data_IF_693271573229
#
_entry.id   IF_693271573229
#
_cell.length_a   1.000
_cell.length_b   1.000
_cell.length_c   1.000
_cell.angle_alpha   90.00
_cell.angle_beta   90.00
_cell.angle_gamma   90.00
#
_symmetry.space_group_name_H-M   'P 1'
#
loop_
_entity.id
_entity.type
_entity.pdbx_description
1 polymer ?
#
# COMPACT_ATOMS: atom_id res chain seq x y z
N UNK A 1 0.36 15.30 0.27
CA UNK A 1 -1.42 16.06 -0.31
C UNK A 1 -2.58 15.90 0.37
N UNK A 2 -3.68 16.03 0.46
CA UNK A 2 -4.82 15.77 0.81
C UNK A 2 -5.98 16.05 -0.82
N UNK A 3 -6.09 14.79 -1.72
CA UNK A 3 -7.27 14.97 -2.56
C UNK A 3 -8.21 15.67 -1.99
N UNK A 4 -9.20 16.99 -2.28
CA UNK A 4 -10.35 17.19 -2.25
C UNK A 4 -11.44 16.68 -3.24
N UNK A 5 -12.33 16.14 -3.14
CA UNK A 5 -13.25 16.24 -4.90
C UNK A 5 -14.74 16.79 -3.64
N UNK A 6 -14.83 17.89 -4.64
CA UNK A 6 -16.95 18.24 -4.63
C UNK A 6 -17.18 17.31 -5.40
N UNK A 7 -18.01 17.39 -4.72
CA UNK A 7 -19.73 16.49 -5.01
C UNK A 7 -20.96 17.53 -4.57
N UNK A 8 -21.62 16.89 -5.91
CA UNK A 8 -23.06 17.93 -5.37
C UNK A 8 -23.63 16.85 -4.28
N UNK A 9 -24.40 17.73 -3.24
CA UNK A 9 -25.10 17.25 -2.00
C UNK A 9 -25.69 16.07 -2.35
N UNK A 10 -26.47 15.85 -3.41
CA UNK A 10 -27.10 14.59 -3.51
C UNK A 10 -26.15 13.65 -3.88
N UNK A 11 -25.15 13.68 -4.87
CA UNK A 11 -24.37 13.07 -4.92
C UNK A 11 -23.23 12.20 -4.16
N UNK A 12 -22.50 13.79 -2.86
CA UNK A 12 -22.13 12.89 -1.52
C UNK A 12 -22.80 12.42 -0.80
N UNK A 13 -24.44 12.35 -1.02
CA UNK A 13 -25.41 11.33 0.22
C UNK A 13 -25.66 10.04 -0.64
N UNK A 14 -25.91 9.87 -1.82
CA UNK A 14 -25.87 8.45 -2.43
C UNK A 14 -24.56 7.92 -2.41
N UNK A 15 -23.69 8.47 -2.35
CA UNK A 15 -22.19 8.25 -2.06
C UNK A 15 -21.69 7.03 -0.67
N UNK A 16 -22.43 8.28 0.37
CA UNK A 16 -22.16 7.80 1.71
C UNK A 16 -22.99 6.55 1.81
N UNK A 17 -24.37 6.30 1.37
CA UNK A 17 -25.39 5.14 1.53
C UNK A 17 -24.37 4.03 0.87
N UNK A 18 -24.03 3.83 -0.27
CA UNK A 18 -23.51 2.92 -1.02
C UNK A 18 -22.26 2.49 -0.02
N UNK A 19 -21.12 3.63 0.73
CA UNK A 19 -20.59 3.35 1.79
C UNK A 19 -20.93 2.55 2.79
N UNK A 20 -21.73 3.07 3.27
CA UNK A 20 -22.96 1.87 4.65
C UNK A 20 -23.23 0.78 4.05
N UNK A 21 -23.95 0.88 2.92
CA UNK A 21 -24.32 -0.83 2.27
C UNK A 21 -23.19 -1.68 2.36
N UNK A 22 -22.02 -1.18 1.94
CA UNK A 22 -20.58 -1.99 1.75
C UNK A 22 -20.18 -2.02 3.14
N UNK A 23 -20.59 -1.24 4.06
CA UNK A 23 -19.48 -1.49 5.56
C UNK A 23 -18.34 -0.62 5.36
N UNK A 24 -18.01 0.50 4.26
CA UNK A 24 -16.59 0.82 4.09
C UNK A 24 -16.91 2.17 4.57
N UNK A 25 -15.61 2.91 4.73
CA UNK A 25 -15.39 4.36 4.67
C UNK A 25 -15.62 4.49 2.93
N UNK A 26 -16.04 5.68 2.87
CA UNK A 26 -16.10 6.39 1.61
C UNK A 26 -15.00 6.38 0.76
N UNK A 27 -13.60 6.93 1.46
CA UNK A 27 -12.40 7.00 1.00
C UNK A 27 -11.95 5.55 0.41
N UNK A 28 -12.49 4.05 1.21
CA UNK A 28 -11.82 2.96 1.32
C UNK A 28 -12.82 2.22 -0.27
N UNK A 29 -14.05 2.68 -0.69
CA UNK A 29 -14.92 2.58 -1.34
C UNK A 29 -14.24 3.15 -3.00
N UNK A 30 -14.17 4.63 -2.98
CA UNK A 30 -12.85 5.15 -4.13
C UNK A 30 -11.90 3.98 -4.20
N UNK A 31 -11.11 4.09 -3.21
CA UNK A 31 -9.92 2.75 -3.49
C UNK A 31 -10.50 1.47 -4.14
N UNK A 32 -11.56 0.59 -3.71
CA UNK A 32 -11.88 -0.11 -4.09
C UNK A 32 -12.06 0.23 -5.91
N UNK A 33 -13.12 1.15 -6.31
CA UNK A 33 -13.14 1.86 -7.60
C UNK A 33 -11.90 2.09 -8.62
N UNK A 34 -10.67 2.44 -7.76
CA UNK A 34 -9.90 2.75 -8.54
C UNK A 34 -8.89 1.57 -8.69
N UNK A 35 -9.18 0.68 -7.86
CA UNK A 35 -8.47 -0.83 -8.38
C UNK A 35 -9.14 -1.70 -9.23
N UNK A 36 -10.49 -1.46 -9.44
CA UNK A 36 -11.14 -2.50 -10.73
C UNK A 36 -11.17 -1.90 -11.97
N UNK A 37 -11.09 -0.06 -11.83
CA UNK A 37 -10.52 0.44 -13.29
C UNK A 37 -8.62 -0.16 -13.48
N UNK A 38 -8.20 0.13 -12.71
CA UNK A 38 -6.42 -0.92 -12.60
C UNK A 38 -7.00 -2.34 -13.41
N UNK A 39 -7.87 -3.13 -12.71
CA UNK A 39 -7.97 -4.51 -13.37
C UNK A 39 -8.28 -4.53 -14.56
N UNK A 40 -9.63 -3.58 -14.74
CA UNK A 40 -9.87 -3.19 -16.40
C UNK A 40 -8.72 -2.65 -17.25
N UNK A 41 -7.89 -2.18 -16.97
CA UNK A 41 -6.63 -1.96 -17.75
C UNK A 41 -7.32 -0.23 -18.22
N UNK A 42 -7.99 0.22 -17.31
CA UNK A 42 -8.47 1.58 -17.64
C UNK A 42 -6.97 2.39 -17.24
N UNK A 43 -6.56 2.56 -16.47
CA UNK A 43 -5.22 3.28 -15.64
C UNK A 43 -4.53 1.84 -15.53
N UNK A 44 -2.73 1.94 -15.68
CA UNK A 44 -1.51 1.66 -15.49
C UNK A 44 -1.65 0.98 -13.67
N UNK A 45 -1.52 -0.20 -14.22
CA UNK A 45 -1.02 -0.76 -12.02
C UNK A 45 -0.16 -0.14 -11.59
N UNK A 46 0.23 1.14 -11.50
CA UNK A 46 1.62 1.67 -11.01
C UNK A 46 1.08 2.41 -10.31
N UNK A 47 1.86 2.84 -8.89
CA UNK A 47 1.23 3.76 -7.86
C UNK A 47 2.26 5.02 -8.09
N UNK A 48 1.06 6.11 -8.95
CA UNK A 48 1.54 7.24 -9.16
C UNK A 48 2.80 8.10 -7.79
N UNK A 49 3.91 8.31 -8.42
CA UNK A 49 4.91 8.95 -7.34
C UNK A 49 5.89 8.22 -6.62
N UNK A 50 5.26 6.83 -7.23
CA UNK A 50 6.51 5.53 -6.79
C UNK A 50 6.91 4.63 -7.63
N UNK A 51 8.50 4.19 -7.95
CA UNK A 51 9.01 3.86 -9.01
C UNK A 51 9.60 2.27 -8.32
N UNK A 52 9.90 0.87 -8.81
CA UNK A 52 9.75 -0.11 -8.56
C UNK A 52 10.63 -0.35 -9.63
N UNK A 53 11.79 -0.83 -9.63
CA UNK A 53 12.68 -1.35 -10.62
C UNK A 53 13.27 -2.71 -9.64
N UNK A 54 13.70 -3.50 -10.64
CA UNK A 54 14.11 -4.55 -10.48
C UNK A 54 15.73 -4.23 -10.61
N UNK A 55 16.92 -4.45 -10.15
CA UNK A 55 18.64 -4.17 -10.05
C UNK A 55 18.85 -5.98 -10.24
N UNK A 56 19.96 -6.13 -10.38
CA UNK A 56 20.86 -7.84 -10.09
C UNK A 56 20.29 -8.31 -9.18
N UNK A 57 20.43 -7.68 -7.87
CA UNK A 57 20.36 -8.16 -6.47
C UNK A 57 19.52 -7.86 -5.43
N UNK A 58 18.26 -6.90 -5.93
CA UNK A 58 17.71 -5.83 -5.41
C UNK A 58 16.30 -5.45 -5.50
N UNK A 59 15.81 -4.69 -5.31
CA UNK A 59 14.58 -4.26 -5.52
C UNK A 59 14.79 -3.09 -5.35
N UNK A 60 15.04 -2.01 -5.98
CA UNK A 60 14.95 -0.16 -5.94
C UNK A 60 13.34 0.16 -5.57
N UNK A 61 13.11 0.65 -4.43
CA UNK A 61 12.14 0.99 -4.42
C UNK A 61 11.83 2.98 -4.18
N UNK A 62 12.12 3.79 -5.04
CA UNK A 62 11.75 5.41 -5.11
C UNK A 62 10.61 6.07 -5.03
N UNK A 63 10.79 6.94 -4.13
CA UNK A 63 9.19 7.84 -3.82
C UNK A 63 9.28 9.11 -3.43
N UNK A 64 8.85 9.95 -3.78
CA UNK A 64 9.45 11.41 -3.31
C UNK A 64 10.48 11.56 -2.26
N UNK A 65 11.59 11.30 -2.51
CA UNK A 65 12.89 11.65 -1.77
C UNK A 65 12.83 10.66 -0.78
N UNK A 66 12.07 9.48 -0.66
CA UNK A 66 12.56 8.20 -0.49
C UNK A 66 12.98 7.27 -1.09
N UNK A 67 14.05 6.05 -0.78
CA UNK A 67 14.82 5.72 -1.18
C UNK A 67 14.97 3.94 -0.70
N UNK A 68 14.94 2.78 -1.00
CA UNK A 68 14.80 1.59 -0.56
C UNK A 68 15.33 0.92 -1.23
N UNK A 69 16.80 0.04 -0.77
CA UNK A 69 16.92 -1.43 -1.58
C UNK A 69 16.51 -2.46 -0.85
N UNK A 70 15.90 -3.06 -1.64
CA UNK A 70 15.44 -4.44 -0.86
C UNK A 70 15.68 -5.62 -1.28
N UNK A 71 16.49 -7.06 -0.50
CA UNK A 71 17.42 -7.88 -1.41
C UNK A 71 16.39 -8.52 -1.85
N UNK A 72 16.99 -9.03 -2.74
CA UNK A 72 15.58 -9.85 -4.05
C UNK A 72 15.09 -11.02 -3.46
N UNK A 73 15.80 -11.80 -2.93
CA UNK A 73 15.17 -12.95 -1.52
C UNK A 73 13.96 -12.37 -0.65
N UNK A 74 13.94 -11.01 -0.33
CA UNK A 74 13.11 -9.98 0.97
C UNK A 74 11.94 -9.40 -0.28
N UNK A 75 11.83 -9.67 -1.34
CA UNK A 75 10.81 -8.64 -2.22
C UNK A 75 9.45 -9.56 -2.13
N UNK A 76 9.23 -11.17 -2.13
CA UNK A 76 8.04 -11.66 -1.58
C UNK A 76 7.66 -11.15 -0.99
N UNK A 77 8.40 -11.12 0.64
CA UNK A 77 8.06 -11.16 2.17
C UNK A 77 7.71 -10.15 1.97
N UNK A 78 8.29 -9.08 1.45
CA UNK A 78 7.94 -7.40 1.35
C UNK A 78 6.47 -7.21 0.48
N UNK A 79 6.31 -7.86 -0.54
CA UNK A 79 4.82 -7.70 -1.11
C UNK A 79 3.73 -8.13 -0.22
N UNK A 80 3.98 -9.88 0.31
CA UNK A 80 3.25 -9.72 1.64
C UNK A 80 2.71 -9.30 2.33
N UNK A 81 3.65 -9.00 3.37
CA UNK A 81 3.40 -8.20 4.53
C UNK A 81 2.56 -6.49 4.06
N UNK A 82 3.02 -5.92 2.47
CA UNK A 82 2.32 -4.76 2.24
C UNK A 82 1.05 -5.13 1.79
N UNK A 83 0.51 -6.32 0.99
CA UNK A 83 -0.55 -6.64 1.07
C UNK A 83 -1.05 -7.21 1.92
N UNK A 84 -0.97 -7.87 2.93
CA UNK A 84 -1.55 -7.98 4.18
C UNK A 84 -1.73 -6.89 5.32
N UNK A 85 -1.24 -5.85 5.06
CA UNK A 85 -2.01 -4.61 5.54
C UNK A 85 -3.12 -4.14 5.61
N UNK A 86 -3.95 -4.52 4.33
CA UNK A 86 -5.11 -4.42 4.39
C UNK A 86 -6.54 -5.04 4.34
N UNK A 87 -5.41 -6.49 4.73
CA UNK A 87 -6.21 -7.54 5.77
C UNK A 87 -6.17 -7.60 7.47
N UNK A 88 -5.24 -7.26 7.53
CA UNK A 88 -4.78 -6.81 9.49
C UNK A 88 -6.24 -6.81 10.10
N UNK A 89 -6.82 -7.24 10.44
CA UNK A 89 -8.18 -7.82 11.17
C UNK A 89 -7.55 -7.81 12.46
N UNK A 90 -8.63 -7.55 13.89
CA UNK A 90 -8.48 -7.79 14.97
C UNK A 90 -7.56 -9.54 15.21
N UNK A 91 -7.34 -10.07 14.38
CA UNK A 91 -6.96 -11.35 14.44
C UNK A 91 -5.65 -11.47 15.36
N UNK A 92 -5.23 -11.49 16.44
CA UNK A 92 -3.92 -11.91 17.22
C UNK A 92 -2.77 -12.76 16.01
N UNK A 93 -3.42 -13.92 15.43
CA UNK A 93 -2.43 -14.71 14.94
C UNK A 93 -1.92 -14.13 13.47
N UNK A 94 -2.84 -13.05 13.07
CA UNK A 94 -2.49 -13.10 11.36
C UNK A 94 -1.41 -11.67 12.01
N UNK A 95 -1.63 -10.55 12.78
CA UNK A 95 -0.92 -9.69 13.28
C UNK A 95 0.27 -10.10 13.79
N UNK A 96 0.48 -11.00 14.55
CA UNK A 96 1.65 -11.56 14.57
C UNK A 96 2.51 -11.97 13.29
N UNK A 97 1.79 -13.03 12.78
CA UNK A 97 2.33 -13.27 11.07
C UNK A 97 3.39 -12.04 10.72
N UNK A 98 2.67 -10.87 10.41
CA UNK A 98 2.66 -9.71 9.73
C UNK A 98 4.25 -9.01 10.39
N UNK A 99 3.68 -8.94 11.47
CA UNK A 99 4.70 -8.72 12.53
C UNK A 99 6.50 -9.32 12.04
N UNK A 100 6.35 -10.43 12.23
CA UNK A 100 7.46 -11.34 11.94
C UNK A 100 7.93 -11.13 10.71
N UNK A 101 7.08 -10.80 9.64
CA UNK A 101 7.34 -10.97 8.07
C UNK A 101 7.87 -9.23 8.18
N UNK A 102 7.18 -8.37 9.06
CA UNK A 102 7.56 -6.80 8.75
C UNK A 102 9.03 -6.75 9.45
N UNK A 103 9.21 -7.59 10.48
CA UNK A 103 10.89 -7.89 11.31
C UNK A 103 11.89 -8.30 10.54
N UNK A 104 11.40 -9.23 9.40
CA UNK A 104 12.28 -9.83 8.71
C UNK A 104 13.28 -9.48 7.63
N UNK A 105 12.40 -8.12 7.26
CA UNK A 105 12.86 -7.05 6.44
C UNK A 105 14.07 -6.43 6.52
N UNK A 106 15.48 -7.08 6.16
CA UNK A 106 16.08 -5.46 6.39
C UNK A 106 16.45 -4.78 5.50
N UNK A 107 15.81 -4.44 3.97
CA UNK A 107 16.19 -3.43 3.25
C UNK A 107 15.09 -2.36 3.69
N UNK A 108 13.87 -2.47 4.08
CA UNK A 108 12.86 -1.57 4.71
C UNK A 108 12.18 -1.72 6.24
N UNK A 109 11.89 -0.70 6.90
CA UNK A 109 10.98 -1.20 7.68
C UNK A 109 9.77 -0.34 7.72
N UNK A 110 9.01 -1.64 8.43
CA UNK A 110 7.46 -1.49 8.34
C UNK A 110 6.56 -1.02 9.48
N UNK A 111 6.27 0.18 9.55
CA UNK A 111 5.84 0.42 10.83
C UNK A 111 4.10 1.04 10.48
N UNK A 112 2.83 0.06 11.39
CA UNK A 112 1.65 0.74 11.25
C UNK A 112 1.40 2.09 11.87
N UNK A 113 0.97 3.20 11.58
CA UNK A 113 0.89 4.58 11.90
C UNK A 113 -1.12 4.92 12.30
N UNK A 114 -1.32 4.39 13.18
CA UNK A 114 -2.66 4.64 13.07
C UNK A 114 -3.89 3.38 12.41
N UNK A 115 -5.17 3.53 12.19
CA UNK A 115 -5.88 2.69 12.04
C UNK A 115 -5.92 2.29 10.51
N UNK A 116 -5.73 3.15 9.73
CA UNK A 116 -5.68 3.59 7.88
C UNK A 116 -4.15 3.96 7.42
N UNK A 117 -3.40 3.95 7.96
CA UNK A 117 -1.95 4.17 7.20
C UNK A 117 -0.68 3.30 8.41
N UNK A 118 0.03 3.43 7.21
CA UNK A 118 1.49 2.61 7.49
C UNK A 118 2.87 3.70 7.19
N UNK A 119 4.03 3.86 7.39
CA UNK A 119 5.02 3.41 7.57
C UNK A 119 6.40 3.12 6.95
N UNK A 120 6.61 3.46 6.21
CA UNK A 120 7.97 2.79 5.26
C UNK A 120 9.04 3.48 5.86
N UNK A 121 10.15 3.12 6.42
CA UNK A 121 10.64 3.96 6.92
C UNK A 121 12.74 3.03 6.25
N UNK A 122 13.35 3.83 5.50
CA UNK A 122 14.66 3.65 4.87
C UNK A 122 15.77 3.43 5.26
N UNK A 123 16.13 2.67 5.51
CA UNK A 123 17.51 2.77 6.49
C UNK A 123 18.71 2.71 5.48
N UNK A 124 18.49 3.10 4.30
CA UNK A 124 19.71 4.02 3.52
C UNK A 124 19.09 5.11 3.52
N UNK A 125 18.32 5.87 3.79
CA UNK A 125 18.40 7.36 3.89
C UNK A 125 17.67 8.10 5.17
N UNK A 126 17.04 6.97 5.94
CA UNK A 126 16.70 7.52 7.06
C UNK A 126 14.97 8.17 6.84
N UNK A 127 15.06 8.33 5.95
CA UNK A 127 13.57 9.02 5.27
C UNK A 127 12.29 7.96 5.17
N UNK A 128 11.56 8.99 5.89
CA UNK A 128 9.93 7.92 6.31
C UNK A 128 9.02 8.71 5.21
N UNK A 129 8.56 7.18 4.59
CA UNK A 129 6.99 7.19 3.55
C UNK A 129 6.27 6.86 4.18
N UNK A 130 5.29 7.55 4.22
CA UNK A 130 3.86 7.34 4.76
C UNK A 130 2.88 7.18 3.95
N UNK A 131 2.02 5.60 3.96
CA UNK A 131 0.73 5.83 3.00
C UNK A 131 -0.59 5.11 3.52
N UNK A 132 -1.59 5.17 3.15
CA UNK A 132 -2.67 4.30 2.94
C UNK A 132 -2.75 3.60 2.82
N UNK A 133 -2.63 2.32 3.66
CA UNK A 133 -3.25 1.10 3.63
C UNK A 133 -3.49 0.37 2.20
N UNK A 134 -4.33 1.09 1.99
CA UNK A 134 -4.84 0.49 -0.16
C UNK A 134 -3.54 0.67 -0.92
N UNK A 135 -3.04 2.25 -0.79
CA UNK A 135 -1.55 2.34 -1.36
C UNK A 135 -0.74 1.55 -1.47
N UNK A 136 -0.47 0.74 0.06
CA UNK A 136 0.55 0.01 0.77
C UNK A 136 0.18 -1.41 -0.33
N UNK A 137 -0.87 -2.18 -0.54
CA UNK A 137 -1.54 -3.03 -0.98
C UNK A 137 -1.01 -3.09 -2.27
N UNK A 138 -1.67 -1.89 -3.63
CA UNK A 138 -0.94 -1.44 -4.60
C UNK A 138 0.66 -1.77 -4.62
N UNK A 139 1.27 -1.03 -4.04
CA UNK A 139 2.95 -1.21 -4.04
C UNK A 139 3.09 -3.23 -3.44
N UNK A 140 2.54 -3.28 -2.56
CA UNK A 140 2.86 -4.99 -2.76
C UNK A 140 2.53 -5.48 -3.77
N UNK A 141 1.25 -5.78 -4.75
CA UNK A 141 1.32 -5.97 -5.78
C UNK A 141 2.35 -5.29 -7.13
N UNK A 142 2.95 -4.35 -6.89
CA UNK A 142 3.89 -4.18 -7.85
C UNK A 142 5.26 -4.22 -7.78
N UNK A 143 5.45 -4.76 -6.21
CA UNK A 143 6.73 -5.29 -5.89
C UNK A 143 6.29 -7.08 -6.09
N UNK A 144 5.65 -7.73 -6.11
CA UNK A 144 4.95 -8.98 -6.66
C UNK A 144 5.49 -9.21 -8.03
N UNK A 145 5.12 -8.22 -8.84
CA UNK A 145 5.10 -8.24 -10.48
C UNK A 145 6.49 -7.99 -10.67
N UNK A 146 7.22 -7.26 -9.99
CA UNK A 146 9.03 -7.22 -10.22
C UNK A 146 9.67 -8.47 -10.28
N UNK A 147 9.19 -8.77 -9.06
CA UNK A 147 10.32 -10.17 -8.32
C UNK A 147 9.85 -11.66 -9.00
N UNK A 148 8.03 -11.80 -9.35
CA UNK A 148 8.00 -13.01 -10.83
C UNK A 148 9.10 -12.43 -11.92
#
# INVERSE_FOLDING_TARGET
>A
MVFMIKLSDERGEQLRQIAQAKKLAVADLIAEFIRSEVAAGTIAPTVPGVDVQKAETAIVITANGFKASVPMNEGPTLADVLKGTATLSNDPERKKQWLEGAAALSGVKVKLTGRHSLKLTSPLTGREYSLPLSVAADLGDQIQKVVE
#
